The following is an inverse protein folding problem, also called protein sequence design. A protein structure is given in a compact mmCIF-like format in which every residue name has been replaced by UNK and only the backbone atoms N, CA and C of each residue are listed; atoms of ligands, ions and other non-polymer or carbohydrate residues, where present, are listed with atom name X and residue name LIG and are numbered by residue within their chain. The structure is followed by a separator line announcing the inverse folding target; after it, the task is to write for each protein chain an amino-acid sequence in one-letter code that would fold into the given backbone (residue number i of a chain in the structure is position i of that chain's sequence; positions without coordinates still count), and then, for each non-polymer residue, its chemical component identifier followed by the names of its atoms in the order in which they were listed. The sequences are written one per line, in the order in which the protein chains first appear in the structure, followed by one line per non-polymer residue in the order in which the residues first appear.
data_IF_623585443125
#
_entry.id   IF_623585443125
#
_cell.length_a   1.000
_cell.length_b   1.000
_cell.length_c   1.000
_cell.angle_alpha   90.00
_cell.angle_beta   90.00
_cell.angle_gamma   90.00
#
_symmetry.space_group_name_H-M   'P 1'
#
loop_
_entity.id
_entity.type
_entity.pdbx_description
1 polymer ?
#
# COMPACT_ATOMS: atom_id res chain seq x y z
N UNK A 1 16.22 20.45 15.52
CA UNK A 1 15.12 19.76 15.71
C UNK A 1 14.57 18.71 14.91
N UNK A 2 15.01 17.57 14.96
CA UNK A 2 14.11 16.30 13.95
C UNK A 2 12.42 16.38 14.45
N UNK A 3 11.78 16.80 13.87
CA UNK A 3 10.46 16.38 14.38
C UNK A 3 10.37 14.83 14.37
N UNK A 4 10.44 13.81 14.82
CA UNK A 4 9.86 12.67 15.05
C UNK A 4 8.42 12.34 14.35
N UNK A 5 8.63 11.73 13.61
CA UNK A 5 7.72 11.14 12.28
C UNK A 5 6.93 10.34 12.97
N UNK A 6 5.44 11.14 13.91
CA UNK A 6 4.70 9.96 14.28
C UNK A 6 4.47 8.59 13.27
N UNK A 7 5.30 7.64 13.41
CA UNK A 7 4.56 6.20 13.08
C UNK A 7 3.12 5.90 13.27
N UNK A 8 2.35 5.52 12.68
CA UNK A 8 1.18 4.60 13.00
C UNK A 8 1.38 3.01 12.43
N UNK A 9 0.63 2.44 13.59
CA UNK A 9 0.69 0.95 12.83
C UNK A 9 -0.40 0.62 12.21
N UNK A 10 -0.73 -0.22 11.15
CA UNK A 10 -1.29 -0.60 9.81
C UNK A 10 -1.53 -2.07 9.70
N UNK A 11 -2.26 -2.86 9.82
CA UNK A 11 -2.44 -3.78 9.53
C UNK A 11 -3.57 -4.22 8.10
N UNK A 12 -3.13 -5.06 7.31
CA UNK A 12 -3.90 -5.25 6.15
C UNK A 12 -4.02 -6.92 5.92
N UNK A 13 -5.43 -7.24 5.37
CA UNK A 13 -5.29 -8.69 5.20
C UNK A 13 -5.30 -8.36 3.22
N UNK A 14 -4.71 -9.09 2.71
CA UNK A 14 -4.95 -9.05 0.98
C UNK A 14 -4.60 -10.71 1.02
N UNK A 15 -5.09 -11.20 0.16
CA UNK A 15 -5.64 -12.37 -0.47
C UNK A 15 -3.68 -13.14 -0.81
N UNK A 16 -3.85 -14.38 -1.05
CA UNK A 16 -2.53 -14.82 -1.45
C UNK A 16 -2.01 -14.34 -2.92
N UNK A 17 -2.46 -14.07 -3.80
CA UNK A 17 -2.42 -13.83 -4.84
C UNK A 17 -1.42 -12.71 -5.28
N UNK A 18 -2.12 -11.61 -4.34
CA UNK A 18 -1.67 -10.66 -4.17
C UNK A 18 -0.50 -10.57 -3.30
N UNK A 19 -0.28 -11.39 -2.26
CA UNK A 19 0.91 -11.42 -1.40
C UNK A 19 1.67 -11.61 -2.25
N UNK A 20 1.60 -13.02 -2.62
CA UNK A 20 2.81 -13.70 -3.65
C UNK A 20 3.12 -12.79 -5.02
N UNK A 21 2.33 -12.14 -5.18
CA UNK A 21 3.07 -11.09 -6.88
C UNK A 21 4.01 -9.81 -5.65
N UNK A 22 3.27 -9.36 -4.54
CA UNK A 22 4.29 -8.34 -3.90
C UNK A 22 5.72 -8.68 -3.63
N UNK A 23 5.62 -9.99 -2.88
CA UNK A 23 6.53 -10.11 -2.60
C UNK A 23 7.78 -10.89 -3.80
N UNK A 24 7.35 -10.62 -4.79
CA UNK A 24 8.23 -11.36 -6.10
C UNK A 24 8.60 -10.06 -7.27
N UNK A 25 7.50 -8.96 -6.36
CA UNK A 25 7.84 -7.67 -7.09
C UNK A 25 9.15 -6.89 -5.98
N UNK A 26 9.49 -7.39 -4.58
CA UNK A 26 10.04 -6.75 -3.82
C UNK A 26 11.31 -7.40 -3.93
N UNK A 27 11.22 -8.80 -4.05
CA UNK A 27 12.74 -9.67 -4.43
C UNK A 27 13.65 -9.07 -5.55
N UNK A 28 12.64 -8.98 -6.71
CA UNK A 28 13.07 -8.73 -8.58
C UNK A 28 13.96 -7.33 -7.94
N UNK A 29 13.95 -6.40 -6.74
CA UNK A 29 14.61 -5.33 -6.67
C UNK A 29 15.91 -5.34 -6.32
N UNK A 30 16.29 -4.28 -7.15
CA UNK A 30 18.42 -4.05 -6.66
C UNK A 30 18.27 -2.98 -5.82
N UNK A 31 18.43 -2.83 -4.35
CA UNK A 31 18.21 -4.07 -3.64
C UNK A 31 17.28 -4.29 -3.30
N UNK A 32 17.24 -6.08 -3.36
CA UNK A 32 15.96 -6.43 -2.77
C UNK A 32 15.24 -5.77 -1.21
N UNK A 33 13.58 -5.83 -1.60
CA UNK A 33 13.14 -4.99 -0.23
C UNK A 33 12.11 -5.50 -0.38
N UNK A 34 11.58 -5.55 1.50
CA UNK A 34 10.74 -6.26 1.91
C UNK A 34 9.60 -5.75 1.95
N UNK A 35 8.64 -6.49 2.08
CA UNK A 35 7.35 -6.50 2.26
C UNK A 35 6.41 -5.17 2.91
N UNK A 36 7.00 -5.12 3.72
CA UNK A 36 7.17 -3.63 4.58
C UNK A 36 7.29 -2.00 4.13
N UNK A 37 8.79 -2.46 3.02
CA UNK A 37 9.08 -1.21 2.41
C UNK A 37 8.20 -1.29 1.29
N UNK A 38 7.62 -2.11 0.48
CA UNK A 38 6.78 -2.31 -0.74
C UNK A 38 5.38 -1.99 -0.49
N UNK A 39 5.32 -2.33 1.02
CA UNK A 39 3.35 -1.26 1.19
C UNK A 39 3.64 0.11 1.29
N UNK A 40 4.47 0.12 2.07
CA UNK A 40 4.81 2.02 2.20
C UNK A 40 4.81 2.25 0.92
N UNK A 41 6.06 1.87 -0.41
CA UNK A 41 6.20 2.70 -1.34
C UNK A 41 4.52 2.71 -2.04
N UNK A 42 3.91 1.53 -1.87
CA UNK A 42 2.20 1.17 -2.66
C UNK A 42 0.96 2.34 -2.35
N UNK A 43 1.33 2.89 -0.94
CA UNK A 43 0.38 3.66 -0.15
C UNK A 43 1.18 4.73 -0.54
N UNK A 44 2.28 5.34 -0.90
CA UNK A 44 2.70 6.50 -1.36
C UNK A 44 2.51 7.01 -2.74
N UNK A 45 2.75 5.72 -3.77
CA UNK A 45 2.05 6.10 -4.63
C UNK A 45 0.77 6.21 -5.07
N UNK A 46 -0.03 5.57 -4.27
CA UNK A 46 -1.47 5.91 -4.86
C UNK A 46 -1.76 7.40 -4.40
N UNK A 47 -1.37 7.51 -2.83
CA UNK A 47 -1.57 8.89 -2.38
C UNK A 47 -1.09 10.27 -3.37
N UNK A 48 -0.03 10.09 -3.84
CA UNK A 48 0.65 11.00 -4.67
C UNK A 48 0.36 10.75 -6.27
N UNK A 49 -0.87 9.95 -6.70
CA UNK A 49 -1.80 9.62 -8.36
C UNK A 49 -2.96 10.34 -7.52
N UNK A 50 -3.26 10.31 -6.43
CA UNK A 50 -4.94 10.94 -5.65
C UNK A 50 -4.62 12.32 -5.65
N UNK A 51 -3.39 12.78 -5.36
CA UNK A 51 -3.37 14.22 -4.99
C UNK A 51 -3.23 15.03 -6.49
N UNK A 52 -2.03 14.12 -7.55
CA UNK A 52 -2.18 15.05 -8.48
C UNK A 52 -3.57 15.04 -9.81
N UNK A 53 -4.99 14.36 -9.34
CA UNK A 53 -5.83 14.81 -9.50
C UNK A 53 -6.12 13.45 -10.91
N UNK A 54 -4.97 12.85 -10.95
CA UNK A 54 -5.13 12.30 -12.43
C UNK A 54 -6.20 10.92 -12.08
N UNK A 55 -6.45 10.51 -11.31
CA UNK A 55 -6.72 9.28 -10.79
C UNK A 55 -8.06 9.31 -9.37
N UNK A 56 -9.05 9.79 -9.70
CA UNK A 56 -9.92 9.58 -8.52
C UNK A 56 -10.04 7.95 -8.00
N UNK A 57 -9.59 7.87 -6.86
CA UNK A 57 -9.94 6.42 -6.70
C UNK A 57 -11.45 6.18 -6.55
N UNK A 58 -11.92 5.30 -7.30
CA UNK A 58 -13.28 4.74 -7.54
C UNK A 58 -13.37 3.67 -6.55
N UNK A 59 -14.09 4.38 -5.48
CA UNK A 59 -13.86 2.91 -4.34
C UNK A 59 -15.79 2.50 -4.70
N UNK A 60 -15.79 1.18 -4.41
CA UNK A 60 -16.63 0.49 -4.83
C UNK A 60 -17.97 1.07 -3.06
N UNK A 61 -18.70 0.84 -3.80
CA UNK A 61 -19.54 1.63 -2.38
C UNK A 61 -19.72 0.20 -1.57
N UNK A 62 -19.24 1.01 -0.27
CA UNK A 62 -18.65 -0.48 0.55
C UNK A 62 -19.83 -1.22 0.51
N UNK A 63 -19.33 -2.75 1.21
CA UNK A 63 -20.19 -3.81 1.12
C UNK A 63 -20.88 -3.87 2.34
N UNK A 64 -22.32 -3.91 2.45
CA UNK A 64 -23.03 -3.82 3.49
C UNK A 64 -23.03 -5.37 4.15
N UNK A 65 -21.98 -5.25 5.01
CA UNK A 65 -21.91 -6.43 5.49
C UNK A 65 -23.29 -7.10 5.95
N UNK A 66 -23.85 -8.63 5.42
CA UNK A 66 -24.46 -9.34 5.92
C UNK A 66 -24.46 -9.48 7.48
N UNK A 67 -25.52 -9.15 7.94
CA UNK A 67 -25.88 -9.29 9.43
C UNK A 67 -25.62 -11.10 9.67
#
# INVERSE_FOLDING_TARGET
MAQSVKMRRFTVAIDETDYAALRELGEHQKPPVNLQYMMRLAVRELLDRCADAQLPLKLPPFPRSPR
#
